data_IF_216120191081
#
_entry.id   IF_216120191081
#
_cell.length_a   1.000
_cell.length_b   1.000
_cell.length_c   1.000
_cell.angle_alpha   90.00
_cell.angle_beta   90.00
_cell.angle_gamma   90.00
#
_symmetry.space_group_name_H-M   'P 1'
#
loop_
_entity.id
_entity.type
_entity.pdbx_description
1 polymer ?
#
# COMPACT_ATOMS: atom_id res chain seq x y z
N UNK A 1 -25.92 14.12 -83.81
CA UNK A 1 -25.36 12.58 -83.42
C UNK A 1 -24.99 12.87 -82.11
N UNK A 2 -25.46 11.50 -81.02
CA UNK A 2 -24.97 11.15 -80.12
C UNK A 2 -24.44 12.12 -78.41
N UNK A 3 -25.67 12.65 -77.66
CA UNK A 3 -26.38 11.98 -76.40
C UNK A 3 -25.27 11.78 -75.65
N UNK A 4 -25.59 12.45 -74.52
CA UNK A 4 -25.27 12.74 -72.90
C UNK A 4 -24.62 11.33 -72.59
N UNK A 5 -23.53 12.47 -71.12
CA UNK A 5 -24.16 11.31 -69.93
C UNK A 5 -24.55 13.06 -69.03
N UNK A 6 -25.08 13.21 -68.41
CA UNK A 6 -25.24 14.22 -67.14
C UNK A 6 -25.07 13.30 -65.67
N UNK A 7 -24.08 13.57 -64.94
CA UNK A 7 -23.85 13.79 -63.87
C UNK A 7 -23.64 15.26 -63.01
N UNK A 8 -24.75 15.17 -62.09
CA UNK A 8 -24.97 16.27 -61.07
C UNK A 8 -23.48 16.29 -59.74
N UNK A 9 -22.71 17.61 -60.22
CA UNK A 9 -21.94 17.78 -58.97
C UNK A 9 -22.95 18.58 -57.79
N UNK A 10 -23.59 17.74 -56.77
CA UNK A 10 -24.40 18.31 -55.42
C UNK A 10 -23.08 18.46 -54.45
N UNK A 11 -22.44 19.89 -53.99
CA UNK A 11 -21.74 20.01 -52.78
C UNK A 11 -22.61 19.96 -51.71
N UNK A 12 -22.17 18.51 -51.41
CA UNK A 12 -22.93 18.45 -49.77
C UNK A 12 -21.70 19.47 -48.88
N UNK A 13 -21.87 20.66 -48.49
CA UNK A 13 -21.19 21.32 -47.63
C UNK A 13 -21.64 20.68 -46.03
N UNK A 14 -20.93 19.85 -45.79
CA UNK A 14 -21.03 19.48 -44.05
C UNK A 14 -21.06 20.64 -43.14
N UNK A 15 -21.99 21.33 -43.22
CA UNK A 15 -21.96 22.19 -41.82
C UNK A 15 -21.98 21.59 -39.98
N UNK A 16 -20.74 21.92 -39.57
CA UNK A 16 -20.38 21.44 -38.35
C UNK A 16 -21.10 22.47 -37.57
N UNK A 17 -22.34 22.06 -37.15
CA UNK A 17 -22.90 22.90 -35.88
C UNK A 17 -22.32 23.36 -35.14
N UNK A 18 -21.31 24.16 -34.47
CA UNK A 18 -20.24 24.73 -33.23
C UNK A 18 -21.70 24.94 -32.34
N UNK A 19 -22.36 23.92 -31.95
CA UNK A 19 -23.06 24.36 -30.10
C UNK A 19 -22.12 24.63 -29.39
N UNK A 20 -21.66 26.23 -29.27
CA UNK A 20 -20.92 26.58 -27.86
C UNK A 20 -22.02 26.40 -26.80
N UNK A 21 -22.13 24.80 -26.19
CA UNK A 21 -22.60 25.02 -24.66
C UNK A 21 -21.88 25.27 -23.96
N UNK A 22 -21.77 26.75 -23.38
CA UNK A 22 -21.22 27.04 -22.27
C UNK A 22 -21.55 26.27 -20.84
N UNK A 23 -21.26 25.03 -20.73
CA UNK A 23 -21.35 24.15 -19.98
C UNK A 23 -19.56 24.99 -19.27
N UNK A 24 -20.26 26.06 -17.63
CA UNK A 24 -19.86 26.33 -16.88
C UNK A 24 -18.78 24.99 -16.25
N UNK A 25 -17.51 24.61 -17.11
CA UNK A 25 -16.72 24.05 -16.23
C UNK A 25 -16.02 25.01 -15.38
N UNK A 26 -16.07 24.80 -14.02
CA UNK A 26 -15.08 25.19 -13.09
C UNK A 26 -13.57 24.58 -13.24
N UNK A 27 -12.79 25.59 -14.01
CA UNK A 27 -11.04 24.96 -14.09
C UNK A 27 -10.94 24.40 -12.66
N UNK A 28 -10.73 23.85 -12.17
CA UNK A 28 -10.20 23.48 -11.11
C UNK A 28 -9.03 24.17 -10.91
N UNK A 29 -8.80 24.98 -10.74
CA UNK A 29 -7.34 25.34 -10.22
C UNK A 29 -6.70 23.98 -9.53
N UNK A 30 -6.63 23.30 -10.34
CA UNK A 30 -6.08 21.97 -9.42
C UNK A 30 -3.99 22.04 -9.59
N UNK A 31 -3.95 22.69 -8.63
CA UNK A 31 -2.62 22.97 -7.84
C UNK A 31 -2.36 21.27 -7.77
N UNK A 32 -2.29 20.67 -8.70
CA UNK A 32 -1.51 19.18 -8.28
C UNK A 32 -0.46 19.18 -7.64
N UNK A 33 -0.43 19.18 -5.98
CA UNK A 33 0.17 19.11 -4.78
C UNK A 33 1.27 17.81 -5.08
N UNK A 34 2.77 18.40 -5.37
CA UNK A 34 3.40 17.64 -5.97
C UNK A 34 3.62 15.95 -5.08
N UNK A 35 2.94 15.07 -5.83
CA UNK A 35 3.18 13.82 -5.71
C UNK A 35 4.69 13.31 -5.10
N UNK A 36 4.77 12.49 -4.20
CA UNK A 36 6.00 12.11 -3.73
C UNK A 36 6.64 11.15 -4.85
N UNK A 37 7.96 11.17 -5.14
CA UNK A 37 8.47 10.56 -5.84
C UNK A 37 8.25 8.85 -5.90
N UNK A 38 7.92 8.12 -6.69
CA UNK A 38 7.18 6.60 -6.77
C UNK A 38 8.42 6.34 -5.94
N UNK A 39 9.24 6.02 -6.18
CA UNK A 39 10.37 5.06 -5.32
C UNK A 39 10.09 5.18 -3.37
N UNK A 40 10.11 7.00 -3.39
CA UNK A 40 9.77 7.18 -2.21
C UNK A 40 8.46 6.89 -1.41
N UNK A 41 7.38 6.43 -2.14
CA UNK A 41 6.17 5.84 -1.69
C UNK A 41 6.15 4.24 -1.79
N UNK A 42 6.79 3.78 -2.82
CA UNK A 42 7.11 2.23 -2.68
C UNK A 42 8.20 1.83 -1.67
N UNK A 43 9.34 2.81 -0.60
CA UNK A 43 9.83 2.37 0.67
C UNK A 43 8.90 2.37 1.93
N UNK A 44 7.80 3.70 1.88
CA UNK A 44 6.60 3.11 2.99
C UNK A 44 5.59 2.05 2.53
N UNK A 45 5.39 1.95 1.30
CA UNK A 45 4.34 0.27 0.98
C UNK A 45 5.33 -0.87 1.35
N UNK A 46 6.44 -1.05 1.22
CA UNK A 46 7.11 -2.02 1.68
C UNK A 46 7.09 -2.82 2.72
N UNK A 47 6.70 -1.59 3.37
CA UNK A 47 6.06 -2.24 5.30
C UNK A 47 4.53 -2.21 5.37
N UNK A 48 3.88 -2.12 3.90
CA UNK A 48 2.79 -2.50 4.13
C UNK A 48 1.66 -1.67 4.83
N UNK A 49 2.17 -0.17 5.53
CA UNK A 49 1.06 0.29 5.91
C UNK A 49 0.97 1.86 5.54
N UNK A 50 -0.14 2.10 4.02
CA UNK A 50 -0.63 3.07 3.30
C UNK A 50 -0.95 4.04 4.12
N UNK A 51 -1.15 3.87 5.35
CA UNK A 51 -2.00 5.06 6.19
C UNK A 51 -0.71 5.74 6.69
N UNK A 52 0.48 5.38 6.40
CA UNK A 52 1.85 6.06 7.37
C UNK A 52 2.62 6.86 6.17
N UNK A 53 1.98 6.79 4.73
CA UNK A 53 2.49 7.27 4.12
C UNK A 53 2.20 9.26 3.73
N UNK A 54 3.37 10.04 3.67
CA UNK A 54 3.09 11.54 3.67
C UNK A 54 1.74 11.93 2.56
N UNK A 55 1.06 12.70 3.15
CA UNK A 55 0.24 13.25 1.90
C UNK A 55 1.37 13.97 0.54
N UNK A 56 1.80 15.15 1.37
CA UNK A 56 2.64 15.63 0.01
C UNK A 56 4.31 15.95 0.35
N UNK A 57 4.76 15.93 1.97
CA UNK A 57 6.28 16.10 2.26
C UNK A 57 6.57 15.12 2.77
N UNK A 58 8.07 15.14 2.19
CA UNK A 58 8.69 14.29 2.90
C UNK A 58 8.85 14.38 4.54
N UNK A 59 9.07 13.05 5.34
CA UNK A 59 9.32 13.31 6.77
C UNK A 59 10.48 12.47 7.35
N UNK A 60 10.96 13.36 8.16
CA UNK A 60 12.50 13.19 8.89
C UNK A 60 12.18 11.77 9.79
N UNK A 61 11.13 12.04 10.70
CA UNK A 61 10.65 11.26 11.55
C UNK A 61 9.42 11.10 11.56
N UNK A 62 8.14 9.75 11.59
CA UNK A 62 7.01 9.65 12.50
C UNK A 62 7.06 8.86 14.10
N UNK A 63 6.53 9.23 14.76
CA UNK A 63 6.26 8.89 16.39
C UNK A 63 4.43 8.57 16.24
N UNK A 64 3.99 7.49 16.77
CA UNK A 64 2.73 7.07 16.95
C UNK A 64 2.61 6.20 18.40
N UNK A 65 1.50 6.70 19.07
CA UNK A 65 1.84 6.51 20.82
C UNK A 65 0.23 6.04 20.73
N UNK A 66 -0.52 5.08 21.09
CA UNK A 66 -1.61 4.42 21.34
C UNK A 66 -1.44 3.25 22.93
N UNK A 67 -1.59 2.03 23.00
CA UNK A 67 -1.07 1.27 23.75
C UNK A 67 -0.22 0.92 23.86
N UNK A 68 0.83 1.43 22.77
CA UNK A 68 2.49 0.92 22.33
C UNK A 68 2.86 1.88 21.73
N UNK A 69 4.20 2.64 21.62
CA UNK A 69 4.80 3.23 20.93
C UNK A 69 5.35 2.38 19.47
N UNK A 70 5.08 3.05 18.65
CA UNK A 70 5.98 2.78 17.50
C UNK A 70 6.74 3.96 16.50
N UNK A 71 7.64 4.22 16.05
CA UNK A 71 8.71 5.26 15.77
C UNK A 71 9.39 4.76 14.40
N UNK A 72 9.66 5.37 13.09
CA UNK A 72 10.02 5.13 12.30
C UNK A 72 11.13 6.65 11.66
N UNK A 73 12.06 6.13 11.19
CA UNK A 73 12.84 7.41 10.82
C UNK A 73 13.20 6.98 9.18
N UNK A 74 13.76 8.18 8.75
CA UNK A 74 13.76 8.01 7.37
C UNK A 74 14.90 9.23 7.11
N UNK A 75 15.79 8.84 5.79
CA UNK A 75 16.94 9.65 5.58
C UNK A 75 16.38 11.24 4.67
N UNK A 76 17.13 12.08 3.93
CA UNK A 76 17.08 12.83 3.35
C UNK A 76 16.27 12.90 2.12
N UNK A 77 16.54 12.00 1.85
CA UNK A 77 15.85 11.57 -0.14
C UNK A 77 14.37 10.64 0.77
N UNK A 78 13.77 10.66 1.86
CA UNK A 78 12.44 10.30 2.41
C UNK A 78 12.48 8.70 2.52
N UNK A 79 13.39 7.99 1.97
CA UNK A 79 13.39 6.51 2.62
C UNK A 79 12.99 6.31 4.16
N UNK A 80 12.45 5.23 4.17
CA UNK A 80 12.62 4.61 5.44
C UNK A 80 14.18 3.67 5.95
N UNK A 81 14.76 4.13 7.12
CA UNK A 81 15.73 3.81 7.13
C UNK A 81 15.94 2.84 8.60
N UNK A 82 14.90 3.12 8.95
CA UNK A 82 14.53 1.94 10.79
C UNK A 82 13.73 2.76 11.28
N UNK A 83 12.88 1.08 11.80
CA UNK A 83 11.58 1.63 12.13
C UNK A 83 12.03 0.53 13.71
N UNK A 84 10.85 0.90 14.76
CA UNK A 84 10.45 0.11 15.51
C UNK A 84 9.00 -0.25 16.28
N UNK A 85 8.42 -1.10 15.97
CA UNK A 85 7.37 -1.17 15.97
C UNK A 85 6.71 -2.31 17.01
N UNK A 86 6.71 -1.79 18.11
CA UNK A 86 6.53 -2.93 19.07
C UNK A 86 7.25 -3.88 19.90
N UNK A 87 8.79 -3.18 19.64
CA UNK A 87 9.80 -4.46 19.95
C UNK A 87 10.53 -5.23 18.42
N UNK A 88 9.42 -4.67 17.43
CA UNK A 88 10.13 -5.13 15.97
C UNK A 88 10.57 -4.57 15.39
N UNK A 89 12.11 -4.90 14.83
CA UNK A 89 13.03 -3.72 14.67
C UNK A 89 13.43 -3.91 13.37
N UNK A 90 13.11 -3.19 12.06
CA UNK A 90 14.11 -3.09 10.93
C UNK A 90 14.72 -2.19 10.87
N UNK A 91 15.89 -2.15 10.34
CA UNK A 91 17.07 -1.15 9.74
C UNK A 91 17.22 -1.79 8.10
N UNK A 92 17.21 -0.76 7.18
CA UNK A 92 17.62 -0.60 5.87
C UNK A 92 18.72 0.66 5.83
N UNK A 93 20.22 -0.44 5.33
CA UNK A 93 21.16 0.71 4.91
C UNK A 93 21.37 0.46 3.95
N UNK A 94 21.14 1.64 2.93
CA UNK A 94 21.13 1.73 1.72
C UNK A 94 22.65 2.33 0.87
N UNK A 95 23.66 2.56 1.87
CA UNK A 95 24.94 2.70 1.00
C UNK A 95 25.21 0.98 1.18
N UNK A 96 25.24 -0.06 2.25
CA UNK A 96 26.10 -1.09 2.76
C UNK A 96 25.27 -2.33 1.71
N UNK A 97 23.80 -2.37 1.57
CA UNK A 97 22.88 -2.80 1.05
C UNK A 97 22.59 -3.74 1.96
N UNK A 98 22.04 -3.65 2.99
CA UNK A 98 21.45 -4.72 4.29
C UNK A 98 20.50 -4.40 4.73
N UNK A 99 19.82 -5.08 4.86
CA UNK A 99 18.17 -5.04 5.98
C UNK A 99 19.04 -6.17 7.36
N UNK A 100 18.64 -5.61 8.40
CA UNK A 100 18.58 -5.76 9.66
C UNK A 100 17.38 -6.15 9.90
N UNK A 101 16.51 -7.23 10.91
CA UNK A 101 15.43 -7.19 11.19
C UNK A 101 15.25 -8.16 12.26
N UNK A 102 14.55 -8.57 13.14
CA UNK A 102 13.98 -9.52 14.54
C UNK A 102 13.78 -8.55 15.39
N UNK A 103 13.46 -9.69 16.62
CA UNK A 103 12.58 -8.94 17.67
C UNK A 103 13.45 -8.71 19.03
N UNK A 104 13.15 -7.62 20.03
CA UNK A 104 14.85 -7.85 21.27
C UNK A 104 15.91 -7.42 20.58
N UNK A 105 16.71 -8.69 21.02
CA UNK A 105 18.21 -8.91 20.68
C UNK A 105 18.56 -9.57 19.46
N UNK A 106 17.13 -10.41 19.25
CA UNK A 106 17.56 -11.16 18.12
C UNK A 106 17.38 -10.56 16.72
N UNK A 107 18.51 -10.04 15.66
CA UNK A 107 18.27 -9.74 14.92
C UNK A 107 19.34 -10.68 13.65
N UNK A 108 18.25 -10.75 13.09
CA UNK A 108 18.72 -11.62 11.50
C UNK A 108 19.33 -10.36 10.56
N UNK A 109 20.25 -10.26 9.48
CA UNK A 109 20.78 -9.42 8.57
C UNK A 109 21.19 -10.08 7.07
N UNK A 110 20.10 -9.29 6.04
CA UNK A 110 19.86 -9.77 5.15
C UNK A 110 20.66 -9.03 4.08
N UNK A 111 21.03 -9.20 2.79
CA UNK A 111 21.34 -8.61 1.69
C UNK A 111 20.58 -8.44 0.52
N UNK A 112 20.54 -6.75 0.14
CA UNK A 112 19.30 -6.27 -0.41
C UNK A 112 19.65 -6.13 -1.66
N UNK A 113 18.63 -6.62 -2.98
CA UNK A 113 18.82 -5.74 -3.88
C UNK A 113 18.13 -5.09 -4.55
N UNK A 114 18.68 -3.68 -4.87
CA UNK A 114 17.83 -2.73 -4.86
C UNK A 114 18.19 -2.52 -6.61
N UNK A 115 17.03 -1.44 -7.50
CA UNK A 115 17.06 -1.00 -8.52
C UNK A 115 17.61 0.33 -8.36
N UNK A 116 17.70 0.99 -9.73
CA UNK A 116 18.16 2.24 -9.97
C UNK A 116 17.95 3.38 -9.09
N UNK A 117 16.45 3.47 -8.45
CA UNK A 117 15.58 4.01 -8.01
C UNK A 117 14.99 4.16 -6.26
N UNK A 118 16.76 2.83 -6.36
CA UNK A 118 16.58 2.14 -4.46
C UNK A 118 15.39 1.47 -4.34
N UNK A 119 14.26 1.03 -5.25
CA UNK A 119 13.50 0.32 -4.65
C UNK A 119 13.77 -1.15 -4.59
N UNK A 120 13.70 -1.71 -3.23
CA UNK A 120 14.00 -3.07 -3.01
C UNK A 120 13.40 -4.17 -3.53
N UNK A 121 14.55 -4.89 -5.03
CA UNK A 121 13.88 -5.39 -5.48
C UNK A 121 13.60 -6.69 -4.92
N UNK A 122 14.74 -7.22 -3.91
CA UNK A 122 14.52 -8.73 -2.73
C UNK A 122 15.21 -8.84 -1.51
N UNK A 123 15.54 -9.73 -1.19
CA UNK A 123 16.76 -9.89 0.22
C UNK A 123 16.74 -11.42 0.19
N UNK A 124 18.17 -11.65 -0.03
CA UNK A 124 19.10 -12.89 0.55
C UNK A 124 19.20 -12.97 1.94
N UNK A 125 18.88 -13.79 2.61
CA UNK A 125 19.48 -14.51 3.70
C UNK A 125 21.87 -15.14 3.53
N UNK A 126 22.41 -15.34 4.48
CA UNK A 126 23.32 -15.81 4.56
C UNK A 126 23.92 -16.59 3.77
N UNK A 127 23.26 -17.66 3.67
CA UNK A 127 23.32 -18.98 2.79
C UNK A 127 22.80 -18.82 0.53
N UNK A 128 22.93 -17.58 0.91
CA UNK A 128 22.28 -16.66 -0.24
C UNK A 128 20.85 -17.10 -0.60
N UNK A 129 20.17 -17.63 0.08
CA UNK A 129 18.54 -17.93 -0.41
C UNK A 129 17.70 -16.75 -0.20
N UNK A 130 17.03 -16.68 -1.21
CA UNK A 130 15.99 -15.45 -1.56
C UNK A 130 14.65 -15.40 -0.49
N UNK A 131 15.18 -14.46 0.49
CA UNK A 131 13.74 -14.89 1.04
C UNK A 131 12.90 -13.28 1.17
N UNK A 132 12.90 -12.37 0.65
CA UNK A 132 11.82 -11.33 -0.13
C UNK A 132 12.38 -11.45 -1.39
N UNK A 133 10.92 -10.98 -2.05
CA UNK A 133 10.89 -10.86 -3.45
C UNK A 133 9.52 -9.92 -3.77
N UNK A 134 9.89 -8.89 -5.11
CA UNK A 134 8.72 -7.60 -5.08
C UNK A 134 8.93 -7.43 -6.10
N UNK A 135 7.40 -7.15 -6.69
CA UNK A 135 6.74 -7.02 -8.30
C UNK A 135 6.30 -5.41 -8.68
N UNK A 136 6.92 -4.62 -9.14
CA UNK A 136 6.31 -3.57 -9.81
C UNK A 136 5.47 -3.22 -10.88
N UNK A 137 4.27 -2.46 -10.57
CA UNK A 137 3.71 -2.25 -12.06
C UNK A 137 4.53 -1.18 -13.36
N UNK A 138 3.52 -1.13 -14.45
CA UNK A 138 4.44 -0.43 -15.69
C UNK A 138 4.49 0.99 -14.91
N UNK A 139 4.23 1.87 -14.09
CA UNK A 139 4.02 3.01 -13.35
C UNK A 139 5.25 3.03 -12.59
N UNK A 140 5.94 1.79 -11.85
CA UNK A 140 7.11 1.72 -11.25
C UNK A 140 6.56 1.43 -9.83
N UNK A 141 5.08 1.89 -9.34
CA UNK A 141 4.76 1.46 -8.02
C UNK A 141 4.41 -0.04 -8.02
N UNK A 142 4.75 -0.49 -6.65
CA UNK A 142 4.69 -1.47 -5.39
C UNK A 142 3.85 -1.96 -5.43
N UNK A 143 3.61 -3.36 -6.57
CA UNK A 143 2.59 -4.35 -6.84
C UNK A 143 1.93 -5.64 -5.85
N UNK A 144 3.36 -5.98 -5.33
CA UNK A 144 3.63 -7.48 -4.80
C UNK A 144 4.48 -7.20 -3.40
N UNK A 145 4.62 -7.75 -2.66
CA UNK A 145 5.91 -8.49 -1.95
C UNK A 145 6.45 -9.53 -1.40
N UNK A 146 6.52 -10.35 -1.62
CA UNK A 146 6.95 -11.89 -0.98
C UNK A 146 7.71 -12.07 0.16
N UNK A 147 7.66 -12.47 1.39
CA UNK A 147 8.83 -12.62 2.28
C UNK A 147 8.32 -14.31 2.59
N UNK A 148 9.48 -15.22 2.06
CA UNK A 148 9.49 -16.22 2.09
C UNK A 148 10.81 -16.71 3.17
N UNK A 149 10.93 -17.80 3.97
CA UNK A 149 11.99 -18.12 5.23
C UNK A 149 12.47 -17.02 5.54
N UNK A 150 11.98 -15.61 5.92
CA UNK A 150 12.29 -14.16 6.48
C UNK A 150 12.31 -14.46 8.12
N UNK A 151 13.07 -13.89 8.85
CA UNK A 151 13.28 -14.14 10.31
C UNK A 151 13.22 -15.99 10.33
N UNK A 152 14.34 -16.55 9.48
CA UNK A 152 14.24 -18.33 10.15
C UNK A 152 13.15 -18.86 10.17
N UNK A 153 11.66 -18.13 9.56
CA UNK A 153 10.39 -18.82 9.95
C UNK A 153 9.75 -19.10 8.71
N UNK A 154 9.53 -19.99 8.86
CA UNK A 154 9.02 -21.61 7.75
C UNK A 154 7.36 -21.20 7.26
N UNK A 155 6.99 -19.57 7.26
CA UNK A 155 5.87 -19.07 7.15
C UNK A 155 6.27 -18.02 5.56
N UNK A 156 5.74 -18.48 4.76
CA UNK A 156 5.43 -17.72 3.59
C UNK A 156 4.66 -16.17 3.74
N UNK A 157 4.79 -14.69 3.69
CA UNK A 157 3.63 -14.09 3.67
C UNK A 157 4.14 -13.28 2.20
N UNK A 158 2.95 -13.05 1.67
CA UNK A 158 2.28 -12.57 0.34
C UNK A 158 1.72 -10.83 0.87
N UNK A 159 1.96 -9.54 0.51
CA UNK A 159 1.36 -8.86 0.14
C UNK A 159 1.38 -8.61 -0.81
N UNK A 160 -0.33 -8.42 -1.07
CA UNK A 160 -0.45 -7.16 -2.62
C UNK A 160 -1.48 -6.40 -2.91
N UNK A 161 -1.01 -5.22 -3.78
CA UNK A 161 -1.22 -3.99 -3.56
C UNK A 161 -2.04 -3.67 -4.49
N UNK A 162 -3.58 -3.14 -4.66
CA UNK A 162 -4.55 -2.80 -5.29
C UNK A 162 -4.66 -1.01 -5.49
N UNK A 163 -4.26 -0.32 -7.12
CA UNK A 163 -4.24 0.72 -6.74
C UNK A 163 -6.21 1.39 -7.68
N UNK A 164 -6.44 2.29 -7.58
CA UNK A 164 -7.66 2.94 -8.10
C UNK A 164 -6.68 4.49 -8.33
N UNK A 165 -6.68 4.19 -9.38
CA UNK A 165 -5.55 5.79 -10.14
C UNK A 165 -4.16 5.80 -9.20
N UNK A 166 -3.99 6.65 -8.89
CA UNK A 166 -2.45 6.74 -7.61
C UNK A 166 -2.75 6.76 -6.51
N UNK A 167 -3.85 6.38 -5.93
CA UNK A 167 -4.41 5.68 -4.41
C UNK A 167 -4.32 4.20 -4.39
N UNK A 168 -3.64 4.01 -3.18
CA UNK A 168 -3.95 2.48 -2.64
C UNK A 168 -5.74 2.70 -2.22
N UNK A 169 -6.12 1.09 -3.27
CA UNK A 169 -7.24 1.02 -2.58
C UNK A 169 -7.36 -0.03 -1.75
N UNK A 170 -6.64 -1.10 -2.16
CA UNK A 170 -6.99 -2.56 -1.39
C UNK A 170 -5.35 -3.09 -1.19
N UNK A 171 -5.45 -3.59 -0.05
CA UNK A 171 -4.18 -4.63 -0.24
C UNK A 171 -4.60 -5.28 0.62
N UNK A 172 -4.11 -6.87 0.22
CA UNK A 172 -4.56 -8.28 -0.08
C UNK A 172 -3.08 -8.89 1.16
N UNK A 173 -3.52 -9.51 2.35
CA UNK A 173 -2.54 -10.32 2.83
C UNK A 173 -2.99 -11.44 3.13
N UNK A 174 -2.00 -12.22 2.48
CA UNK A 174 -1.67 -13.90 2.68
C UNK A 174 -0.66 -14.10 3.19
N UNK A 175 -0.71 -15.34 4.39
CA UNK A 175 0.31 -16.40 4.85
C UNK A 175 0.06 -17.72 4.82
N UNK A 176 1.31 -18.70 4.11
CA UNK A 176 1.10 -19.64 4.49
C UNK A 176 2.42 -20.38 4.71
N UNK A 177 2.08 -22.01 5.38
CA UNK A 177 2.95 -22.28 5.80
C UNK A 177 3.41 -23.87 4.94
N UNK A 178 4.64 -23.68 3.85
CA UNK A 178 4.87 -24.80 3.53
C UNK A 178 5.14 -26.28 3.77
N UNK A 179 4.24 -27.26 3.26
CA UNK A 179 4.66 -28.43 4.16
C UNK A 179 5.55 -29.42 2.96
N UNK A 180 4.78 -29.35 1.83
CA UNK A 180 5.93 -29.99 0.67
C UNK A 180 5.63 -28.70 -0.48
N UNK A 181 6.83 -29.55 -1.79
CA UNK A 181 6.29 -28.40 -3.03
C UNK A 181 4.50 -28.18 -3.39
N UNK A 182 3.70 -28.83 -3.42
CA UNK A 182 2.01 -28.81 -3.66
C UNK A 182 1.72 -28.26 -2.64
N UNK A 183 1.89 -28.59 -1.35
CA UNK A 183 0.70 -28.57 0.11
C UNK A 183 1.20 -27.13 0.68
N UNK A 184 0.27 -26.33 0.59
CA UNK A 184 0.38 -25.34 1.36
C UNK A 184 -0.52 -24.63 2.88
N UNK A 185 -0.27 -24.67 3.79
CA UNK A 185 -1.93 -24.19 5.08
C UNK A 185 -1.43 -23.25 5.48
N UNK A 186 -2.25 -22.33 4.26
CA UNK A 186 -2.89 -20.71 5.14
C UNK A 186 -2.90 -20.45 6.15
N UNK A 187 -2.19 -20.12 7.28
CA UNK A 187 -2.39 -19.15 8.32
C UNK A 187 -3.42 -17.70 8.45
N UNK A 188 -3.25 -17.29 7.36
CA UNK A 188 -3.43 -16.12 7.56
C UNK A 188 -4.09 -15.90 6.14
N UNK A 189 -5.29 -14.95 6.11
CA UNK A 189 -6.41 -14.20 4.70
C UNK A 189 -6.72 -13.15 5.17
N UNK A 190 -6.12 -11.80 4.74
CA UNK A 190 -6.69 -10.82 5.18
C UNK A 190 -6.88 -9.62 3.99
N UNK A 191 -7.61 -8.33 4.08
CA UNK A 191 -8.09 -7.40 3.43
C UNK A 191 -8.09 -5.95 3.85
N UNK A 192 -7.58 -5.31 3.35
CA UNK A 192 -7.51 -3.77 3.90
C UNK A 192 -8.03 -2.92 3.33
N UNK A 193 -9.22 -2.35 3.44
CA UNK A 193 -9.70 -1.41 2.20
C UNK A 193 -9.14 0.01 3.07
N UNK A 194 -8.69 0.84 2.15
CA UNK A 194 -8.15 2.07 2.22
C UNK A 194 -9.00 3.39 1.47
N UNK A 195 -9.97 4.11 2.31
CA UNK A 195 -10.76 4.85 1.91
C UNK A 195 -10.23 6.33 2.30
N UNK A 196 -10.26 7.09 1.07
CA UNK A 196 -9.82 8.64 1.19
C UNK A 196 -10.86 9.61 1.10
N UNK A 197 -11.13 10.72 1.91
CA UNK A 197 -12.17 11.62 2.01
C UNK A 197 -12.26 12.41 0.58
N UNK A 198 -12.71 13.93 0.32
CA UNK A 198 -13.38 14.62 -0.93
C UNK A 198 -11.54 15.76 -0.86
N UNK A 199 -10.63 15.61 0.29
CA UNK A 199 -9.40 16.46 -0.05
C UNK A 199 -8.35 15.14 -0.33
N UNK A 200 -8.75 14.09 -0.54
CA UNK A 200 -7.86 13.04 -1.27
C UNK A 200 -6.72 12.58 0.21
N UNK A 201 -7.90 12.39 1.37
CA UNK A 201 -6.47 12.47 3.16
C UNK A 201 -7.09 11.06 3.31
N UNK A 202 -6.83 10.26 3.34
CA UNK A 202 -6.71 8.82 4.04
C UNK A 202 -7.39 9.47 5.22
N UNK A 203 -9.09 8.80 4.87
CA UNK A 203 -9.98 9.06 5.99
C UNK A 203 -10.31 8.03 6.63
N UNK A 204 -9.94 6.66 6.34
CA UNK A 204 -10.26 5.46 7.09
C UNK A 204 -9.59 4.25 6.52
N UNK A 205 -9.46 2.81 7.18
CA UNK A 205 -8.79 2.35 7.12
C UNK A 205 -10.24 0.59 7.83
N UNK A 206 -10.01 -0.29 6.87
CA UNK A 206 -10.98 -1.60 7.24
C UNK A 206 -10.29 -2.69 7.31
N UNK A 207 -9.78 -3.38 7.85
CA UNK A 207 -8.83 -4.50 7.79
C UNK A 207 -10.03 -5.52 8.23
N UNK A 208 -9.83 -6.68 7.01
CA UNK A 208 -11.14 -7.92 7.58
C UNK A 208 -10.13 -9.24 7.57
N UNK A 209 -10.07 -9.50 8.81
CA UNK A 209 -9.21 -11.13 9.01
C UNK A 209 -10.53 -12.37 8.83
N UNK A 210 -10.22 -13.07 7.60
CA UNK A 210 -11.22 -14.21 7.32
C UNK A 210 -11.18 -15.27 8.25
N UNK A 211 -11.67 -15.94 8.46
CA UNK A 211 -12.50 -17.45 8.96
C UNK A 211 -11.22 -18.19 8.11
N UNK A 212 -10.38 -18.84 8.42
CA UNK A 212 -9.96 -20.71 7.51
C UNK A 212 -10.38 -21.62 7.42
N UNK A 213 -10.76 -22.38 7.20
CA UNK A 213 -11.25 -24.16 7.20
C UNK A 213 -9.75 -24.90 7.66
N UNK A 214 -10.27 -26.09 7.77
CA UNK A 214 -8.67 -26.94 8.64
C UNK A 214 -7.88 -27.05 6.72
N UNK A 215 -8.78 -27.20 5.52
CA UNK A 215 -7.83 -27.14 4.64
C UNK A 215 -7.40 -26.03 4.16
N UNK A 216 -7.50 -24.67 5.01
CA UNK A 216 -6.97 -23.26 4.87
C UNK A 216 -7.83 -22.55 3.79
N UNK A 217 -9.27 -22.83 3.37
CA UNK A 217 -9.88 -22.17 2.49
C UNK A 217 -10.71 -21.39 3.12
N UNK A 218 -11.06 -19.76 2.61
CA UNK A 218 -11.94 -19.15 3.50
C UNK A 218 -12.93 -19.63 3.40
N UNK A 219 -13.58 -19.82 4.93
CA UNK A 219 -15.18 -20.50 5.03
C UNK A 219 -16.44 -19.71 4.06
N UNK A 220 -17.05 -19.94 3.60
CA UNK A 220 -17.98 -19.31 3.03
C UNK A 220 -19.83 -19.67 4.05
N UNK A 221 -20.43 -18.88 4.60
CA UNK A 221 -21.81 -18.76 5.04
C UNK A 221 -22.64 -19.69 4.12
N UNK A 222 -23.85 -19.51 4.58
CA UNK A 222 -25.32 -20.52 4.08
C UNK A 222 -25.48 -19.46 3.17
N UNK A 223 -25.11 -18.04 3.30
CA UNK A 223 -25.87 -16.98 2.45
C UNK A 223 -24.37 -16.74 1.32
N UNK A 224 -23.54 -17.33 0.94
CA UNK A 224 -22.39 -17.26 0.13
C UNK A 224 -21.82 -16.12 0.34
N UNK A 225 -21.57 -16.09 1.60
CA UNK A 225 -20.49 -15.05 2.14
C UNK A 225 -19.19 -15.45 2.87
N UNK A 226 -18.23 -14.85 2.52
CA UNK A 226 -17.01 -15.08 3.28
C UNK A 226 -16.92 -14.46 5.00
N UNK A 227 -17.06 -15.66 5.56
CA UNK A 227 -16.96 -15.56 7.14
C UNK A 227 -15.62 -14.76 7.55
N UNK A 228 -15.89 -13.51 8.16
CA UNK A 228 -14.98 -12.83 8.97
C UNK A 228 -14.95 -12.94 10.45
N UNK A 229 -13.87 -13.53 10.82
CA UNK A 229 -13.47 -13.57 12.35
C UNK A 229 -12.96 -12.49 13.24
N UNK A 230 -12.48 -11.46 12.11
CA UNK A 230 -12.00 -9.75 12.97
C UNK A 230 -12.23 -8.65 12.01
N UNK A 231 -12.90 -8.22 12.32
CA UNK A 231 -12.61 -6.23 11.59
C UNK A 231 -12.10 -5.45 12.74
N UNK A 232 -11.14 -4.89 11.97
CA UNK A 232 -10.24 -3.22 12.06
C UNK A 232 -10.64 -2.16 11.73
N UNK A 233 -10.92 -1.14 11.84
CA UNK A 233 -11.62 -0.32 11.40
C UNK A 233 -10.86 0.91 12.29
N UNK A 234 -10.01 1.41 11.50
CA UNK A 234 -9.05 3.08 11.99
C UNK A 234 -9.73 4.49 10.89
N UNK A 235 -10.45 5.21 12.05
CA UNK A 235 -10.89 6.23 11.67
C UNK A 235 -9.52 7.53 12.00
N UNK A 236 -8.89 8.20 10.65
CA UNK A 236 -8.05 8.78 11.16
C UNK A 236 -8.74 10.26 11.04
N UNK A 237 -8.26 11.18 11.46
CA UNK A 237 -8.38 13.07 12.12
C UNK A 237 -7.55 13.33 12.44
N UNK A 238 -7.79 15.05 12.41
CA UNK A 238 -7.03 16.06 12.78
C UNK A 238 -5.44 16.18 12.26
N UNK A 239 -6.23 16.46 10.75
CA UNK A 239 -5.17 16.63 9.77
C UNK A 239 -4.14 18.09 9.95
N UNK A 240 -2.60 17.71 9.91
CA UNK A 240 -1.66 19.35 10.04
C UNK A 240 -1.60 20.31 8.82
N UNK A 241 -1.17 20.75 8.99
CA UNK A 241 -0.85 21.89 8.08
C UNK A 241 -0.39 21.39 6.21
N UNK A 242 0.06 19.85 6.52
CA UNK A 242 0.62 19.28 5.34
C UNK A 242 -0.46 18.06 5.05
N UNK A 243 -1.65 18.01 5.50
CA UNK A 243 -2.71 17.19 5.08
C UNK A 243 -2.24 16.13 5.63
N UNK A 244 -1.41 15.53 6.80
CA UNK A 244 -1.32 14.11 7.35
C UNK A 244 -2.02 14.00 8.72
N UNK A 245 -2.98 12.95 8.89
CA UNK A 245 -3.35 12.63 9.92
C UNK A 245 -2.82 12.47 11.22
N UNK A 246 -2.97 13.38 12.18
CA UNK A 246 -2.56 13.17 13.75
C UNK A 246 -3.39 12.84 14.91
N UNK A 247 -4.22 12.13 14.68
CA UNK A 247 -4.99 11.26 15.36
C UNK A 247 -5.90 10.61 14.78
N UNK A 248 -5.95 8.91 15.56
CA UNK A 248 -6.95 7.91 14.74
C UNK A 248 -7.35 6.92 16.29
N UNK A 249 -8.66 7.16 15.53
CA UNK A 249 -9.47 6.15 16.68
C UNK A 249 -9.47 4.51 16.32
N UNK A 250 -8.73 3.38 15.99
CA UNK A 250 -9.30 2.04 15.89
C UNK A 250 -10.25 1.34 16.68
N UNK A 251 -10.92 0.54 16.09
CA UNK A 251 -11.72 -0.70 16.58
C UNK A 251 -11.77 -1.74 16.09
N UNK A 252 -11.32 -2.49 16.73
CA UNK A 252 -11.17 -4.14 16.45
C UNK A 252 -12.80 -4.84 16.97
N UNK A 253 -13.73 -4.88 15.97
CA UNK A 253 -14.94 -5.68 16.58
C UNK A 253 -14.59 -7.77 15.89
N UNK A 254 -15.02 -8.64 16.72
CA UNK A 254 -15.10 -10.17 16.59
C UNK A 254 -15.10 -11.15 18.25
N UNK A 255 -14.01 -11.68 18.19
CA UNK A 255 -13.92 -12.61 19.74
C UNK A 255 -13.67 -11.43 20.80
N UNK A 256 -12.83 -10.55 20.60
CA UNK A 256 -13.22 -9.58 21.15
C UNK A 256 -12.96 -7.88 20.77
N UNK A 257 -13.69 -7.07 21.15
CA UNK A 257 -13.76 -5.68 20.99
C UNK A 257 -12.48 -5.06 22.23
N UNK A 258 -11.85 -4.24 20.88
CA UNK A 258 -10.55 -3.13 21.86
C UNK A 258 -11.17 -1.82 20.61
N UNK A 259 -10.87 -1.27 21.46
CA UNK A 259 -10.36 0.53 20.68
C UNK A 259 -9.55 1.17 21.61
N UNK A 260 -8.78 1.47 20.25
CA UNK A 260 -6.94 2.31 20.82
C UNK A 260 -7.73 3.44 19.79
N UNK A 261 -7.04 4.45 21.12
CA UNK A 261 -7.03 5.95 20.54
C UNK A 261 -5.13 5.64 20.21
N UNK A 262 -5.01 6.80 18.85
CA UNK A 262 -3.65 6.35 18.06
C UNK A 262 -3.66 8.20 18.23
N UNK A 263 -1.80 9.11 18.21
CA UNK A 263 -2.04 9.99 17.98
C UNK A 263 -0.17 9.61 17.30
N UNK A 264 -0.60 10.85 16.49
CA UNK A 264 0.92 10.74 15.37
C UNK A 264 1.56 11.94 15.21
N UNK A 265 2.99 11.84 15.93
CA UNK A 265 3.64 13.32 15.59
C UNK A 265 4.63 13.09 14.42
N UNK A 266 5.09 14.03 13.65
CA UNK A 266 5.38 14.07 11.98
C UNK A 266 6.78 15.32 12.65
N UNK A 267 7.79 14.53 12.63
CA UNK A 267 8.78 15.66 11.73
C UNK A 267 9.39 15.56 10.40
N UNK A 268 9.25 17.13 10.13
CA UNK A 268 8.92 17.07 8.30
C UNK A 268 10.51 17.31 8.26
N UNK A 269 11.24 17.45 7.00
CA UNK A 269 12.65 17.56 6.37
C UNK A 269 12.22 19.31 6.18
#
# INVERSE_FOLDING_TARGET
>A
MKKNNLFLYICLISSTFLINGCDGKKTSDGTRLSQLPTAVINSYLFHTEPELLPFSKKIKQQQIQGSSSKTINYNEQGFVTNYDLEGLHGEINYDTAKYSYGMNDTRNVYAIVFDSSKNILGMKNNDNDIVASTEFDEQGRLVETTLSHFAENNVIFSSRIIYDNDHVELVLYNAYVPVDEKTKFPVLSQEKDVIYNDNEQIEKTITKTFKLSSNGDIIINENNEQEVELTETCTYSEYNQNNDWTKAVCITAGSESKTVNLTRTIQYD
#
